data_IF_111194226300
#
_entry.id   IF_111194226300
#
_cell.length_a   1.000
_cell.length_b   1.000
_cell.length_c   1.000
_cell.angle_alpha   90.00
_cell.angle_beta   90.00
_cell.angle_gamma   90.00
#
_symmetry.space_group_name_H-M   'P 1'
#
loop_
_entity.id
_entity.type
_entity.pdbx_description
1 polymer ?
#
# COMPACT_ATOMS: atom_id res chain seq x y z
N UNK A 1 8.51 8.95 -4.24
CA UNK A 1 7.54 9.49 -3.50
C UNK A 1 6.58 8.42 -2.34
N UNK A 2 6.47 8.42 -1.68
CA UNK A 2 5.61 7.82 -0.52
C UNK A 2 3.87 8.04 -0.56
N UNK A 3 3.29 6.95 -0.39
CA UNK A 3 1.40 7.57 -0.96
C UNK A 3 1.07 6.35 -0.21
N UNK A 4 0.22 7.16 1.06
CA UNK A 4 -0.38 6.77 1.76
C UNK A 4 -1.68 6.42 1.61
N UNK A 5 -3.03 5.64 2.13
CA UNK A 5 -3.99 4.72 1.86
C UNK A 5 -5.10 5.73 2.93
N UNK A 6 -6.16 5.18 2.85
CA UNK A 6 -7.25 5.38 3.73
C UNK A 6 -7.57 4.15 4.93
N UNK A 7 -7.68 4.34 5.97
CA UNK A 7 -7.71 6.01 5.98
C UNK A 7 -6.67 6.70 7.20
N UNK A 8 -5.35 6.42 6.67
CA UNK A 8 -4.33 7.12 6.86
C UNK A 8 -4.23 8.11 6.13
N UNK A 9 -2.91 9.03 6.27
CA UNK A 9 -2.86 10.01 5.34
C UNK A 9 -1.48 10.85 5.37
N UNK A 10 -0.78 11.55 4.94
CA UNK A 10 1.10 11.76 5.03
C UNK A 10 1.30 11.55 6.64
N UNK A 11 0.15 11.75 7.46
CA UNK A 11 1.08 11.26 9.21
C UNK A 11 1.77 10.29 9.08
N UNK A 12 1.24 9.28 8.29
CA UNK A 12 2.13 7.99 8.21
C UNK A 12 3.07 7.51 8.06
N UNK A 13 3.51 8.28 7.25
CA UNK A 13 5.13 8.33 7.40
C UNK A 13 6.36 9.49 8.16
N UNK A 14 5.44 10.46 9.01
CA UNK A 14 6.24 10.97 9.72
C UNK A 14 7.40 11.02 10.64
N UNK A 15 7.24 9.72 11.15
CA UNK A 15 8.59 8.59 11.93
C UNK A 15 9.30 8.26 10.58
N UNK A 16 8.86 8.15 9.30
CA UNK A 16 10.14 7.05 8.35
C UNK A 16 10.81 7.82 7.53
N UNK A 17 9.95 9.63 7.30
CA UNK A 17 10.62 10.88 6.82
C UNK A 17 12.44 11.05 7.11
N UNK A 18 12.70 11.17 8.41
CA UNK A 18 13.68 11.20 9.00
C UNK A 18 14.94 9.96 8.71
N UNK A 19 14.39 8.75 9.04
CA UNK A 19 14.89 7.68 8.35
C UNK A 19 15.56 7.68 7.22
N UNK A 20 14.60 7.87 5.83
CA UNK A 20 14.89 8.00 5.02
C UNK A 20 15.68 9.03 4.23
N UNK A 21 15.76 10.01 5.11
CA UNK A 21 16.43 11.03 4.93
C UNK A 21 17.80 11.08 5.02
N UNK A 22 18.16 10.39 6.33
CA UNK A 22 20.01 10.18 6.38
C UNK A 22 20.00 9.26 5.64
N UNK A 23 21.89 9.84 5.01
CA UNK A 23 22.10 8.74 4.44
C UNK A 23 22.45 7.24 5.07
N UNK A 24 21.93 6.13 4.42
CA UNK A 24 22.94 5.04 5.52
C UNK A 24 22.94 3.91 3.93
N UNK A 25 24.52 3.71 4.46
CA UNK A 25 25.24 2.74 3.35
C UNK A 25 25.12 3.40 1.89
N UNK A 26 25.19 4.85 1.77
CA UNK A 26 25.66 5.97 0.72
C UNK A 26 23.96 6.07 -0.17
N UNK A 27 22.87 5.86 0.40
CA UNK A 27 21.52 5.68 -0.01
C UNK A 27 21.06 7.01 1.00
N UNK A 28 20.39 7.42 0.31
CA UNK A 28 19.95 8.82 1.14
C UNK A 28 18.41 9.43 0.44
N UNK A 29 17.49 9.44 0.72
CA UNK A 29 15.99 9.99 -0.28
C UNK A 29 15.96 11.50 -0.37
N UNK A 30 15.10 12.40 -1.25
CA UNK A 30 14.35 12.88 -1.44
C UNK A 30 12.94 12.71 -1.22
N UNK A 31 11.96 13.22 -0.25
CA UNK A 31 10.88 12.51 -0.13
C UNK A 31 9.85 13.55 -0.51
N UNK A 32 9.11 12.93 -1.21
CA UNK A 32 7.62 13.06 -1.55
C UNK A 32 6.62 13.21 -1.09
N UNK A 33 5.71 13.41 -0.07
CA UNK A 33 4.88 12.28 0.54
C UNK A 33 3.36 13.69 -0.06
N UNK A 34 2.38 13.32 -0.94
CA UNK A 34 1.61 14.13 -1.07
C UNK A 34 0.18 13.87 -0.43
N UNK A 35 -0.81 14.50 -0.57
CA UNK A 35 -2.36 13.63 0.09
C UNK A 35 -2.86 13.54 -1.21
N UNK A 36 -3.68 12.17 -1.58
CA UNK A 36 -4.50 12.00 -2.15
C UNK A 36 -5.60 12.56 -2.61
N UNK A 37 -5.80 13.21 -3.37
CA UNK A 37 -6.46 14.12 -3.71
C UNK A 37 -8.19 13.86 -3.41
N UNK A 38 -8.75 15.01 -2.47
CA UNK A 38 -9.75 14.33 -1.90
C UNK A 38 -9.41 14.18 0.07
N UNK A 39 -8.13 13.49 0.04
CA UNK A 39 -7.56 13.67 1.46
C UNK A 39 -6.67 14.76 1.69
N UNK A 40 -6.51 14.54 3.16
CA UNK A 40 -5.86 15.61 4.15
C UNK A 40 -6.01 16.98 3.54
N UNK A 41 -4.77 17.88 2.58
CA UNK A 41 -4.86 19.18 2.07
C UNK A 41 -4.96 19.48 0.77
N UNK A 42 -5.49 18.30 0.16
CA UNK A 42 -5.21 17.92 -1.47
C UNK A 42 -6.80 18.32 -1.78
N UNK A 43 -7.01 19.09 -2.22
CA UNK A 43 -8.00 19.71 -2.73
C UNK A 43 -9.41 17.93 -3.62
N UNK A 44 -10.40 18.02 -3.38
CA UNK A 44 -10.83 17.09 -3.78
C UNK A 44 -11.31 17.07 -5.14
N UNK A 45 -11.60 16.06 -6.14
CA UNK A 45 -12.19 16.13 -7.16
C UNK A 45 -13.70 16.61 -7.53
N UNK A 46 -13.49 17.36 -8.34
CA UNK A 46 -14.70 18.17 -9.11
C UNK A 46 -15.79 17.61 -9.86
N UNK A 47 -15.12 16.49 -10.21
CA UNK A 47 -15.83 15.53 -11.26
C UNK A 47 -16.04 14.41 -11.29
N UNK A 48 -16.91 13.34 -11.28
CA UNK A 48 -16.85 12.03 -11.23
C UNK A 48 -15.72 11.41 -12.11
N UNK A 49 -15.54 9.83 -11.60
CA UNK A 49 -14.39 9.35 -12.84
C UNK A 49 -12.85 9.44 -11.93
N UNK A 50 -13.16 10.08 -10.37
CA UNK A 50 -11.21 10.05 -10.44
C UNK A 50 -11.06 9.08 -9.47
N UNK A 51 -9.88 8.09 -10.51
CA UNK A 51 -9.34 6.90 -10.13
C UNK A 51 -8.38 6.59 -9.44
N UNK A 52 -8.22 5.78 -8.90
CA UNK A 52 -6.33 5.23 -9.14
C UNK A 52 -5.63 5.83 -10.33
N UNK A 53 -6.14 5.60 -11.62
CA UNK A 53 -5.64 5.92 -13.11
C UNK A 53 -4.94 7.37 -12.82
N UNK A 54 -6.24 8.34 -12.70
CA UNK A 54 -6.22 9.89 -12.42
C UNK A 54 -5.00 10.10 -11.73
N UNK A 55 -5.22 9.51 -10.56
CA UNK A 55 -4.12 10.00 -9.30
C UNK A 55 -2.77 9.96 -9.58
N UNK A 56 -2.36 8.65 -10.11
CA UNK A 56 -1.41 8.09 -11.04
C UNK A 56 -0.76 9.11 -11.70
N UNK A 57 -1.66 9.63 -12.62
CA UNK A 57 -1.29 10.56 -13.56
C UNK A 57 -1.15 11.88 -12.52
N UNK A 58 -1.74 12.16 -12.12
CA UNK A 58 -1.13 13.87 -11.29
C UNK A 58 -0.12 13.80 -10.64
N UNK A 59 0.11 12.23 -10.15
CA UNK A 59 1.62 12.28 -9.19
C UNK A 59 2.56 12.08 -10.16
N UNK A 60 2.16 11.51 -11.62
CA UNK A 60 3.34 11.84 -12.29
C UNK A 60 3.76 13.44 -12.79
N UNK A 61 2.72 13.57 -13.39
CA UNK A 61 2.86 15.61 -13.36
C UNK A 61 3.35 16.37 -12.20
N UNK A 62 2.79 15.99 -10.96
CA UNK A 62 3.60 16.39 -9.59
C UNK A 62 5.19 16.20 -9.78
N UNK A 63 5.71 15.10 -9.79
CA UNK A 63 7.49 14.67 -9.94
C UNK A 63 8.05 15.18 -11.24
N UNK A 64 6.88 15.75 -12.55
CA UNK A 64 7.37 16.54 -13.56
C UNK A 64 7.84 17.65 -13.31
N UNK A 65 6.78 18.44 -12.40
CA UNK A 65 6.94 19.57 -11.75
C UNK A 65 8.02 19.92 -10.93
N UNK A 66 8.21 19.13 -9.82
CA UNK A 66 9.42 19.35 -9.44
C UNK A 66 10.64 19.13 -9.86
N UNK A 67 10.98 18.74 -10.96
CA UNK A 67 11.80 18.43 -11.87
C UNK A 67 12.46 17.09 -11.34
N UNK A 68 11.75 15.80 -11.01
CA UNK A 68 11.90 14.81 -10.84
C UNK A 68 11.11 13.83 -11.94
N UNK A 69 12.32 13.14 -13.27
CA UNK A 69 11.95 12.83 -14.29
C UNK A 69 11.95 11.18 -14.04
N UNK A 70 12.78 10.42 -13.26
CA UNK A 70 13.11 9.13 -12.66
C UNK A 70 13.18 8.77 -11.70
N UNK A 71 12.16 8.22 -10.50
CA UNK A 71 11.98 8.14 -9.49
C UNK A 71 11.60 7.02 -8.79
N UNK A 72 11.65 7.38 -7.37
CA UNK A 72 11.25 5.23 -6.58
C UNK A 72 9.78 5.79 -6.43
N UNK A 73 9.28 5.02 -6.27
CA UNK A 73 7.74 5.31 -6.17
C UNK A 73 7.34 3.89 -4.36
N UNK A 74 6.42 4.57 -3.49
CA UNK A 74 5.93 3.55 -1.97
C UNK A 74 4.74 3.97 -2.23
N UNK A 75 4.09 2.60 -1.58
CA UNK A 75 2.85 2.72 -0.69
C UNK A 75 2.10 1.80 -0.30
N UNK A 76 1.42 1.78 0.21
CA UNK A 76 0.31 0.09 1.23
C UNK A 76 -0.97 0.70 1.08
N UNK A 77 -2.12 0.48 0.91
CA UNK A 77 -3.74 0.56 0.81
C UNK A 77 -3.63 0.93 -0.86
N UNK A 78 -4.25 2.28 -0.83
CA UNK A 78 -4.45 2.92 -2.07
C UNK A 78 -3.56 3.41 -2.52
N UNK A 79 -2.14 3.66 -2.04
CA UNK A 79 -0.92 4.08 -2.39
C UNK A 79 -0.21 2.73 -3.07
N UNK A 80 -0.51 1.53 -2.52
CA UNK A 80 0.03 0.39 -3.22
C UNK A 80 -1.10 0.74 -4.39
N UNK A 81 -2.17 0.33 -4.59
CA UNK A 81 -2.97 0.63 -5.79
C UNK A 81 -2.41 1.75 -6.99
N UNK A 82 -1.95 3.10 -6.53
CA UNK A 82 -0.99 3.88 -7.12
C UNK A 82 0.02 3.85 -7.77
N UNK A 83 0.52 3.07 -6.49
CA UNK A 83 2.30 3.15 -7.08
C UNK A 83 2.08 2.02 -8.11
N UNK A 84 1.27 0.94 -8.13
CA UNK A 84 1.33 -0.14 -9.24
C UNK A 84 1.00 0.43 -10.27
N UNK A 85 -0.40 1.37 -10.30
CA UNK A 85 -0.74 1.85 -11.64
C UNK A 85 -0.10 2.54 -12.39
N UNK A 86 0.98 3.61 -11.86
CA UNK A 86 2.53 4.52 -11.73
C UNK A 86 3.62 3.14 -12.67
N UNK A 87 3.49 2.64 -12.21
CA UNK A 87 4.44 1.30 -12.65
C UNK A 87 3.97 0.85 -13.95
N UNK A 88 3.13 0.83 -14.41
CA UNK A 88 2.02 0.10 -15.33
C UNK A 88 2.08 1.28 -16.26
N UNK A 89 1.55 2.22 -16.06
CA UNK A 89 1.06 3.28 -17.29
C UNK A 89 2.45 4.25 -17.45
N UNK A 90 3.59 4.61 -16.57
CA UNK A 90 4.46 5.36 -16.80
C UNK A 90 5.99 4.97 -16.56
N UNK A 91 6.04 3.14 -16.97
CA UNK A 91 6.95 2.76 -16.64
C UNK A 91 8.29 3.45 -16.81
N UNK A 92 8.85 4.60 -18.03
CA UNK A 92 9.92 5.50 -18.06
C UNK A 92 10.12 6.04 -16.76
N UNK A 93 9.24 6.83 -16.19
CA UNK A 93 8.90 7.48 -14.99
C UNK A 93 9.37 7.19 -13.70
N UNK A 94 9.08 5.43 -13.51
CA UNK A 94 9.61 4.64 -12.27
C UNK A 94 10.47 4.20 -12.06
N UNK A 95 11.38 4.59 -11.24
CA UNK A 95 13.24 3.53 -11.13
C UNK A 95 12.89 2.82 -10.24
N UNK A 96 11.58 2.10 -9.85
CA UNK A 96 11.81 1.21 -8.76
C UNK A 96 9.87 1.56 -7.82
N UNK A 97 9.35 0.24 -7.87
CA UNK A 97 7.90 0.22 -7.01
C UNK A 97 8.70 -0.67 -5.94
N UNK A 98 8.25 0.16 -4.57
CA UNK A 98 7.94 -0.74 -3.62
C UNK A 98 6.66 -0.72 -2.93
N UNK A 99 6.08 -1.81 -2.92
CA UNK A 99 4.69 -2.26 -1.87
C UNK A 99 4.70 -2.22 -0.72
N UNK A 100 4.00 -2.58 0.55
CA UNK A 100 3.35 -3.05 2.03
C UNK A 100 2.42 -3.71 1.72
N UNK A 101 1.20 -3.60 0.88
CA UNK A 101 0.50 -4.81 0.23
C UNK A 101 0.45 -5.29 -0.61
N UNK A 102 -0.04 -6.68 -0.63
CA UNK A 102 0.47 -7.12 -2.02
C UNK A 102 -0.85 -8.16 -1.96
N UNK A 103 -2.12 -8.40 -2.64
CA UNK A 103 -3.27 -8.67 -1.99
C UNK A 103 -4.38 -9.76 -3.51
N UNK A 104 -4.31 -10.50 -3.05
CA UNK A 104 -5.30 -11.64 -3.95
C UNK A 104 -6.32 -11.07 -4.87
N UNK A 105 -6.89 -10.23 -4.71
CA UNK A 105 -7.78 -9.34 -5.14
C UNK A 105 -7.98 -9.33 -6.89
N UNK A 106 -6.74 -9.72 -7.58
CA UNK A 106 -6.54 -9.33 -9.05
C UNK A 106 -6.39 -10.84 -9.63
N UNK A 107 -6.19 -11.72 -8.62
CA UNK A 107 -5.73 -12.98 -9.21
C UNK A 107 -6.99 -13.34 -10.12
N UNK A 108 -6.27 -14.04 -11.68
CA UNK A 108 -6.86 -14.63 -12.70
C UNK A 108 -5.92 -15.56 -13.10
N UNK A 109 -6.68 -16.57 -13.84
CA UNK A 109 -5.86 -17.34 -14.64
C UNK A 109 -4.40 -18.58 -14.15
N UNK A 110 -3.33 -18.72 -14.28
CA UNK A 110 -2.33 -19.73 -14.00
C UNK A 110 -2.57 -19.12 -12.53
N UNK A 111 -2.67 -17.58 -12.11
CA UNK A 111 -1.98 -17.21 -10.65
C UNK A 111 -3.60 -18.44 -9.87
N UNK A 112 -4.80 -18.49 -10.02
CA UNK A 112 -6.03 -19.11 -9.56
C UNK A 112 -5.35 -20.66 -9.28
N UNK A 113 -5.00 -21.12 -10.68
CA UNK A 113 -3.83 -22.38 -10.77
C UNK A 113 -2.97 -22.60 -9.64
N UNK A 114 -2.18 -21.87 -9.53
CA UNK A 114 -1.62 -22.04 -8.07
C UNK A 114 -1.85 -21.76 -7.24
N UNK A 115 -2.92 -20.83 -6.97
CA UNK A 115 -3.22 -20.92 -5.39
C UNK A 115 -3.77 -22.87 -5.60
N UNK A 116 -4.98 -23.25 -5.96
CA UNK A 116 -5.58 -24.10 -6.09
C UNK A 116 -4.99 -25.60 -5.98
N UNK A 117 -3.62 -25.63 -6.84
CA UNK A 117 -2.44 -26.38 -6.17
C UNK A 117 -1.55 -26.28 -5.05
N UNK A 118 -1.50 -24.92 -4.73
CA UNK A 118 -0.83 -24.65 -3.77
C UNK A 118 -1.88 -24.85 -2.14
N UNK A 119 -2.95 -25.26 -2.39
CA UNK A 119 -4.04 -25.69 -1.68
C UNK A 119 -3.79 -27.33 -1.08
N UNK A 120 -3.63 -28.08 -2.19
CA UNK A 120 -2.77 -29.24 -2.25
C UNK A 120 -1.62 -30.00 -2.33
N UNK A 121 -0.77 -28.82 -2.49
CA UNK A 121 0.32 -29.37 -2.94
C UNK A 121 1.23 -28.36 -2.96
N UNK A 122 1.51 -27.58 -1.60
CA UNK A 122 2.27 -26.75 -1.48
C UNK A 122 3.59 -26.72 -1.82
N UNK A 123 4.46 -27.67 -1.44
CA UNK A 123 5.72 -28.08 -2.42
C UNK A 123 5.81 -27.61 -3.81
N UNK A 124 4.97 -27.31 -4.98
CA UNK A 124 4.88 -27.49 -5.81
C UNK A 124 4.98 -26.11 -6.51
N UNK A 125 4.78 -24.97 -5.32
CA UNK A 125 4.18 -23.96 -5.69
C UNK A 125 5.19 -22.70 -4.62
N UNK A 126 5.04 -23.00 -3.11
CA UNK A 126 5.95 -22.39 -2.63
C UNK A 126 7.47 -22.45 -2.01
N UNK A 127 8.00 -21.77 -2.29
CA UNK A 127 9.58 -21.64 -1.96
C UNK A 127 9.51 -22.06 -0.01
N UNK A 128 8.92 -21.70 0.49
CA UNK A 128 8.77 -22.02 2.00
C UNK A 128 7.42 -22.29 2.32
N UNK A 129 6.83 -24.16 1.39
CA UNK A 129 5.82 -24.27 2.00
C UNK A 129 4.63 -23.92 3.22
N UNK A 130 5.20 -23.96 4.19
CA UNK A 130 4.66 -23.81 5.67
C UNK A 130 4.50 -22.37 5.91
N UNK A 131 5.40 -21.38 5.58
CA UNK A 131 5.21 -20.07 5.97
C UNK A 131 3.82 -19.30 4.66
N UNK A 132 3.98 -19.70 3.45
CA UNK A 132 3.49 -19.65 2.62
C UNK A 132 2.18 -20.01 2.36
N UNK A 133 1.47 -20.99 3.03
CA UNK A 133 0.32 -22.06 3.00
C UNK A 133 -0.47 -21.11 4.12
N UNK A 134 0.31 -20.57 4.95
CA UNK A 134 -0.35 -20.02 6.03
C UNK A 134 -0.91 -18.06 5.36
N UNK A 135 0.09 -17.70 4.54
CA UNK A 135 -0.79 -16.50 3.86
C UNK A 135 -2.05 -16.50 3.35
N UNK A 136 -1.60 -17.81 2.81
CA UNK A 136 -2.91 -18.06 1.84
C UNK A 136 -4.57 -19.22 2.99
N UNK A 137 -4.23 -19.85 3.25
CA UNK A 137 -5.02 -20.95 3.84
C UNK A 137 -4.92 -20.81 5.23
N UNK A 138 -6.14 -21.44 5.80
CA UNK A 138 -6.98 -21.83 5.17
C UNK A 138 -7.87 -20.98 4.22
N UNK A 139 -8.51 -21.02 3.12
CA UNK A 139 -8.93 -20.09 2.52
C UNK A 139 -10.31 -19.60 2.42
N UNK A 140 -11.39 -20.68 3.34
CA UNK A 140 -12.39 -20.52 3.95
C UNK A 140 -12.47 -19.74 4.73
N UNK A 141 -11.94 -19.62 6.15
CA UNK A 141 -11.49 -18.68 7.45
C UNK A 141 -10.97 -17.63 7.18
N UNK A 142 -10.08 -17.40 6.17
CA UNK A 142 -9.17 -15.87 5.28
C UNK A 142 -10.60 -15.29 4.54
N UNK A 143 -11.88 -15.78 3.65
CA UNK A 143 -12.67 -15.14 3.13
C UNK A 143 -13.61 -15.00 4.10
N UNK A 144 -14.19 -15.64 4.92
CA UNK A 144 -15.07 -15.09 5.96
C UNK A 144 -14.73 -13.82 6.75
N UNK A 145 -13.43 -14.04 7.43
CA UNK A 145 -12.42 -12.34 7.64
C UNK A 145 -12.58 -11.55 6.88
N UNK A 146 -12.37 -11.88 5.96
CA UNK A 146 -12.59 -10.56 4.68
C UNK A 146 -13.89 -10.42 4.41
N UNK A 147 -14.99 -10.96 4.49
CA UNK A 147 -16.26 -10.79 4.06
C UNK A 147 -16.97 -9.80 5.53
N UNK A 148 -16.24 -10.42 6.82
CA UNK A 148 -16.50 -9.65 8.07
C UNK A 148 -16.00 -8.25 8.02
N UNK A 149 -14.76 -7.99 7.97
CA UNK A 149 -13.77 -6.90 7.33
C UNK A 149 -14.63 -5.83 6.61
N UNK A 150 -14.70 -6.09 5.06
CA UNK A 150 -15.44 -5.54 4.11
C UNK A 150 -16.57 -4.57 4.46
N UNK A 151 -17.29 -4.86 5.38
CA UNK A 151 -18.58 -3.36 5.36
C UNK A 151 -17.81 -1.98 5.08
N UNK A 152 -17.02 -1.56 5.72
CA UNK A 152 -16.74 -0.02 5.76
C UNK A 152 -16.50 0.08 3.98
N UNK A 153 -15.77 -0.83 3.48
CA UNK A 153 -15.63 -1.03 1.91
C UNK A 153 -16.42 -0.86 1.01
N UNK A 154 -17.46 -1.44 1.27
CA UNK A 154 -19.02 -1.95 0.57
C UNK A 154 -19.74 -0.72 0.47
N UNK A 155 -19.97 -0.27 1.86
CA UNK A 155 -20.66 1.38 2.05
C UNK A 155 -19.89 2.35 1.77
N UNK A 156 -18.91 2.54 1.40
CA UNK A 156 -17.51 3.99 0.78
C UNK A 156 -18.15 3.52 -0.37
N UNK A 157 -17.97 2.27 -1.22
CA UNK A 157 -17.66 2.12 -2.57
C UNK A 157 -19.03 2.40 -3.43
N UNK A 158 -20.33 2.35 -2.31
CA UNK A 158 -21.56 2.60 -3.29
C UNK A 158 -22.64 3.91 -2.40
N UNK A 159 -22.32 4.43 -0.80
CA UNK A 159 -22.94 5.59 -0.81
C UNK A 159 -22.12 6.11 0.56
N UNK A 160 -20.97 6.72 -0.15
CA UNK A 160 -20.14 7.74 0.63
C UNK A 160 -20.37 9.00 1.07
N UNK A 161 -21.47 10.05 0.49
CA UNK A 161 -22.04 10.84 0.77
C UNK A 161 -23.20 10.74 1.95
N UNK A 162 -23.18 9.31 2.05
CA UNK A 162 -24.67 9.12 3.03
C UNK A 162 -23.46 8.60 4.39
N UNK A 163 -22.93 7.74 4.26
CA UNK A 163 -21.81 7.94 5.66
C UNK A 163 -21.20 8.93 5.77
N UNK A 164 -20.63 9.37 4.79
CA UNK A 164 -19.60 10.90 5.12
C UNK A 164 -20.55 11.63 6.12
N UNK A 165 -21.59 12.25 5.62
CA UNK A 165 -22.27 12.77 6.00
C UNK A 165 -23.14 12.82 7.45
N UNK A 166 -22.84 11.59 8.19
CA UNK A 166 -22.84 11.03 9.23
C UNK A 166 -21.28 11.30 9.92
N UNK A 167 -20.52 10.93 9.65
CA UNK A 167 -19.01 11.12 9.72
C UNK A 167 -18.67 12.68 9.96
N UNK A 168 -18.78 13.48 9.40
CA UNK A 168 -18.24 15.00 9.26
C UNK A 168 -19.16 15.57 10.39
N UNK A 169 -19.90 15.79 10.96
CA UNK A 169 -21.03 16.56 11.77
C UNK A 169 -20.33 15.58 13.15
N UNK A 170 -19.97 14.71 13.44
CA UNK A 170 -19.57 13.67 14.60
C UNK A 170 -18.04 13.38 14.54
N UNK A 171 -17.54 14.31 16.05
CA UNK A 171 -16.40 13.78 15.99
C UNK A 171 -16.21 12.73 16.78
N UNK A 172 -16.43 11.97 17.43
CA UNK A 172 -16.72 11.14 17.91
C UNK A 172 -17.14 9.86 16.95
N UNK A 173 -18.26 9.97 16.08
CA UNK A 173 -18.42 9.00 14.80
C UNK A 173 -17.45 9.08 14.41
N UNK A 174 -16.39 9.90 14.01
CA UNK A 174 -15.41 9.84 13.02
C UNK A 174 -14.24 9.18 13.61
N UNK A 175 -14.10 9.11 15.19
CA UNK A 175 -12.84 8.55 15.62
C UNK A 175 -13.20 7.35 15.88
N UNK A 176 -14.43 6.89 15.96
CA UNK A 176 -14.35 5.65 16.27
C UNK A 176 -14.57 4.89 14.85
N UNK A 177 -14.76 4.97 13.43
CA UNK A 177 -14.81 5.01 12.56
C UNK A 177 -13.47 4.84 12.24
N UNK A 178 -12.44 5.61 11.91
CA UNK A 178 -10.95 5.34 11.77
C UNK A 178 -10.16 4.57 12.72
N UNK A 179 -10.72 4.82 14.28
CA UNK A 179 -9.82 4.37 15.31
C UNK A 179 -10.26 2.65 15.15
N UNK A 180 -11.17 2.09 14.78
CA UNK A 180 -11.35 0.52 14.45
C UNK A 180 -10.80 -0.05 13.42
N UNK A 181 -10.21 0.79 12.38
CA UNK A 181 -9.26 0.34 11.90
C UNK A 181 -7.51 0.41 12.29
N UNK A 182 -7.44 1.37 12.97
CA UNK A 182 -5.80 1.41 13.72
C UNK A 182 -5.90 0.19 14.50
N UNK A 183 -7.27 -0.46 15.29
CA UNK A 183 -7.17 -1.73 15.85
C UNK A 183 -6.93 -2.94 15.05
N UNK A 184 -7.79 -3.28 14.08
CA UNK A 184 -8.07 -4.23 13.33
C UNK A 184 -7.13 -4.58 12.63
N UNK A 185 -6.56 -3.71 11.73
CA UNK A 185 -5.70 -3.82 10.66
C UNK A 185 -3.73 -3.91 11.22
N UNK A 186 -3.79 -3.39 12.79
CA UNK A 186 -2.11 -3.49 13.57
C UNK A 186 -2.64 -4.64 14.06
N UNK A 187 -3.22 -5.45 14.60
CA UNK A 187 -3.38 -6.92 14.86
C UNK A 187 -4.84 -7.27 14.96
N UNK A 188 -5.61 -8.36 14.29
CA UNK A 188 -6.58 -8.90 14.29
C UNK A 188 -6.86 -9.26 15.83
N UNK A 189 -6.32 -9.63 16.49
CA UNK A 189 -6.33 -10.31 18.27
C UNK A 189 -7.04 -8.95 18.80
N UNK A 190 -6.62 -7.54 18.49
CA UNK A 190 -7.39 -6.60 19.24
C UNK A 190 -8.78 -6.43 19.29
N UNK A 191 -9.49 -7.45 18.32
CA UNK A 191 -10.78 -7.20 18.07
C UNK A 191 -11.39 -7.51 19.62
N UNK A 192 -10.73 -8.57 19.97
CA UNK A 192 -10.98 -9.10 21.17
C UNK A 192 -11.11 -7.92 22.58
N UNK A 193 -10.18 -7.25 22.35
CA UNK A 193 -9.60 -6.61 23.66
C UNK A 193 -10.56 -4.98 23.83
N UNK A 194 -11.07 -4.86 25.34
CA UNK A 194 -11.68 -3.99 25.83
C UNK A 194 -11.29 -2.35 25.23
N UNK A 195 -10.12 -2.49 25.39
CA UNK A 195 -9.68 -1.14 24.57
C UNK A 195 -9.16 -0.97 23.41
N UNK A 196 -9.69 -1.91 22.37
CA UNK A 196 -8.74 -2.46 21.00
C UNK A 196 -7.81 -2.67 20.55
N UNK A 197 -7.13 -2.62 21.67
CA UNK A 197 -5.55 -2.54 21.78
C UNK A 197 -4.56 -1.24 20.94
N UNK A 198 -5.72 -0.04 20.38
CA UNK A 198 -5.19 1.22 20.07
C UNK A 198 -3.49 1.63 20.55
N UNK A 199 -3.27 1.59 21.67
CA UNK A 199 -1.89 2.15 22.30
C UNK A 199 -0.87 0.99 22.35
N UNK A 200 -1.37 -0.16 21.36
CA UNK A 200 0.29 -1.06 21.53
C UNK A 200 1.63 -0.62 20.43
N UNK A 201 0.79 0.60 19.39
CA UNK A 201 1.97 0.84 18.41
C UNK A 201 1.84 2.13 18.55
N UNK A 202 0.89 2.85 18.88
CA UNK A 202 0.50 4.57 18.62
C UNK A 202 0.40 4.90 19.65
N UNK A 203 0.70 6.15 20.69
CA UNK A 203 0.31 7.43 21.05
C UNK A 203 -0.76 7.82 20.89
N UNK A 204 -2.33 7.97 21.74
CA UNK A 204 -3.50 8.81 21.18
C UNK A 204 -2.66 10.30 20.83
N UNK A 205 -2.00 10.63 21.04
CA UNK A 205 -1.24 11.87 20.16
C UNK A 205 -1.32 11.54 18.69
N UNK A 206 -0.77 10.59 18.43
CA UNK A 206 -0.36 10.24 16.89
C UNK A 206 -1.93 9.65 16.29
N UNK A 207 -2.85 8.75 16.80
CA UNK A 207 -3.79 8.69 16.55
C UNK A 207 -4.64 9.87 15.94
N UNK A 208 -5.20 10.20 17.26
CA UNK A 208 -5.68 12.32 17.30
C UNK A 208 -5.26 12.81 15.81
N UNK A 209 -4.40 13.10 15.93
CA UNK A 209 -3.39 13.89 14.99
C UNK A 209 -3.90 13.02 13.24
N UNK A 210 -3.59 12.16 13.14
CA UNK A 210 -4.30 11.36 11.92
C UNK A 210 -6.02 11.59 11.89
N UNK A 211 -6.56 11.76 13.02
CA UNK A 211 -8.49 12.02 12.51
C UNK A 211 -8.35 13.42 12.75
N UNK A 212 -7.50 14.60 13.38
CA UNK A 212 -7.56 15.67 13.48
C UNK A 212 -7.22 16.35 12.01
N UNK A 213 -6.71 15.50 11.28
CA UNK A 213 -6.21 15.64 9.42
C UNK A 213 -7.42 15.54 9.36
N UNK A 214 -8.19 14.26 9.06
CA UNK A 214 -9.95 14.78 8.71
C UNK A 214 -10.90 15.46 9.10
N UNK A 215 -11.01 15.50 10.12
CA UNK A 215 -11.80 16.64 10.62
C UNK A 215 -11.83 17.82 10.24
N UNK A 216 -9.95 18.29 10.40
CA UNK A 216 -10.39 20.19 10.22
C UNK A 216 -10.41 20.11 8.66
N UNK A 217 -9.77 19.08 7.78
CA UNK A 217 -10.07 19.60 6.54
C UNK A 217 -11.08 18.91 6.03
N UNK A 218 -12.18 18.50 6.28
CA UNK A 218 -13.63 18.20 6.37
C UNK A 218 -13.76 17.57 4.48
N UNK A 219 -12.76 16.09 4.89
CA UNK A 219 -12.16 15.37 3.79
C UNK A 219 -13.18 13.78 3.66
N UNK A 220 -13.85 13.74 4.92
CA UNK A 220 -14.31 12.48 5.52
C UNK A 220 -15.48 11.88 4.28
N UNK A 221 -16.44 13.02 3.54
CA UNK A 221 -16.80 12.36 2.55
C UNK A 221 -15.90 12.52 1.02
N UNK A 222 -15.29 13.16 1.11
CA UNK A 222 -14.15 13.13 -0.22
C UNK A 222 -13.37 11.84 -0.34
N UNK A 223 -12.98 11.60 0.78
CA UNK A 223 -12.06 10.20 0.45
C UNK A 223 -12.79 9.42 0.09
N UNK A 224 -13.91 8.67 1.14
CA UNK A 224 -14.99 7.48 0.79
C UNK A 224 -15.07 7.70 -0.83
N UNK A 225 -15.29 9.04 -1.50
CA UNK A 225 -15.42 9.15 -3.01
C UNK A 225 -14.94 8.05 -3.88
N UNK A 226 -13.34 7.94 -2.94
CA UNK A 226 -12.26 7.30 -3.92
C UNK A 226 -12.70 6.06 -4.42
N UNK A 227 -13.20 5.38 -2.98
CA UNK A 227 -14.17 3.36 -3.07
C UNK A 227 -14.59 3.29 -4.20
N UNK A 228 -15.84 4.55 -4.24
CA UNK A 228 -17.07 4.30 -5.18
C UNK A 228 -16.21 5.01 -6.44
N UNK A 229 -15.45 5.39 -7.03
CA UNK A 229 -14.90 5.73 -8.22
C UNK A 229 -13.87 4.28 -8.92
N UNK A 230 -13.29 4.37 -7.77
CA UNK A 230 -11.68 3.30 -8.20
C UNK A 230 -12.06 2.01 -8.11
N UNK A 231 -12.57 1.25 -6.98
CA UNK A 231 -12.30 0.43 -6.09
C UNK A 231 -12.87 -0.78 -7.34
N UNK A 232 -13.97 -0.86 -8.00
CA UNK A 232 -14.27 -2.03 -8.61
C UNK A 232 -12.89 -1.53 -10.62
N UNK A 233 -12.37 -0.40 -11.16
CA UNK A 233 -11.42 -0.37 -11.72
C UNK A 233 -10.35 -0.96 -11.48
N UNK A 234 -10.03 -0.90 -9.99
CA UNK A 234 -8.69 -1.68 -9.82
C UNK A 234 -8.77 -3.14 -9.41
N UNK A 235 -9.96 -3.28 -9.53
CA UNK A 235 -9.68 -5.01 -9.36
C UNK A 235 -9.88 -5.87 -10.73
N UNK A 236 -10.56 -5.00 -11.69
CA UNK A 236 -10.61 -5.72 -12.61
C UNK A 236 -9.40 -5.19 -13.68
N UNK A 237 -8.35 -4.74 -13.45
CA UNK A 237 -7.18 -3.79 -14.00
C UNK A 237 -6.22 -5.66 -13.54
N UNK A 238 -5.59 -6.34 -14.39
CA UNK A 238 -5.20 -7.20 -14.36
C UNK A 238 -3.58 -7.46 -14.92
N UNK A 239 -3.31 -5.80 -15.71
CA UNK A 239 -2.09 -5.95 -16.33
C UNK A 239 -1.23 -5.84 -14.68
N UNK A 240 0.01 -7.14 -15.54
CA UNK A 240 1.26 -6.64 -14.39
C UNK A 240 2.14 -5.98 -14.82
N UNK A 241 2.85 -4.73 -13.39
CA UNK A 241 3.67 -4.00 -13.66
C UNK A 241 4.89 -4.57 -14.52
N UNK A 242 5.04 -2.94 -15.40
CA UNK A 242 6.26 -3.24 -16.54
C UNK A 242 7.41 -4.21 -16.30
N UNK A 243 7.96 -5.11 -17.04
CA UNK A 243 8.68 -5.66 -16.86
C UNK A 243 10.41 -4.95 -16.62
N UNK A 244 10.43 -3.31 -17.10
CA UNK A 244 11.45 -3.09 -17.05
C UNK A 244 11.25 -2.01 -15.36
N UNK A 245 10.19 -2.28 -14.76
CA UNK A 245 10.50 -1.39 -13.17
C UNK A 245 10.77 -2.62 -12.61
N UNK A 246 11.63 -2.50 -11.58
CA UNK A 246 11.85 -3.44 -10.32
C UNK A 246 10.99 -3.07 -9.63
N UNK A 247 10.49 -4.46 -8.95
CA UNK A 247 9.78 -4.24 -7.83
C UNK A 247 10.00 -4.58 -6.78
N UNK A 248 9.86 -4.31 -5.59
CA UNK A 248 9.79 -4.47 -4.35
C UNK A 248 8.66 -5.53 -3.13
N UNK A 249 8.39 -5.87 -2.45
CA UNK A 249 7.12 -6.28 -1.30
C UNK A 249 7.70 -6.25 0.00
N UNK A 250 6.89 -6.01 0.55
CA UNK A 250 6.98 -5.75 1.74
C UNK A 250 6.08 -7.03 2.59
N UNK A 251 5.78 -7.81 2.91
CA UNK A 251 5.17 -8.52 3.39
C UNK A 251 4.72 -8.68 5.57
N UNK A 252 4.05 -8.07 5.67
CA UNK A 252 3.76 -7.66 7.28
C UNK A 252 2.63 -8.51 7.55
N UNK A 253 3.35 -9.34 9.29
CA UNK A 253 2.48 -10.67 9.46
C UNK A 253 1.25 -10.54 9.54
N UNK A 254 0.64 -8.76 9.82
CA UNK A 254 -0.43 -8.91 10.33
C UNK A 254 -1.54 -8.52 9.29
N UNK A 255 -0.68 -7.73 8.00
CA UNK A 255 -1.35 -7.01 6.68
C UNK A 255 -2.96 -7.76 6.57
N UNK A 256 -3.61 -7.38 5.98
CA UNK A 256 -5.14 -7.88 5.63
C UNK A 256 -4.79 -8.21 4.51
N UNK A 257 -4.56 -7.90 3.10
CA UNK A 257 -3.50 -8.71 2.34
C UNK A 257 -2.73 -9.06 1.79
N UNK A 258 -2.19 -10.55 1.80
CA UNK A 258 -1.37 -10.75 2.00
C UNK A 258 -0.66 -11.78 0.75
N UNK A 259 0.64 -12.35 -0.02
CA UNK A 259 0.79 -12.63 -1.03
C UNK A 259 2.04 -13.46 -1.13
N UNK A 260 1.99 -14.44 -1.01
CA UNK A 260 3.45 -14.86 -1.43
C UNK A 260 4.23 -14.23 -2.52
N UNK A 261 5.44 -14.67 -2.90
CA UNK A 261 6.58 -14.31 -3.51
C UNK A 261 5.94 -15.16 -5.21
N UNK A 262 5.69 -16.00 -4.89
CA UNK A 262 5.21 -17.00 -5.77
C UNK A 262 3.93 -16.77 -6.78
N UNK A 263 3.00 -15.75 -5.68
CA UNK A 263 1.91 -15.35 -6.30
C UNK A 263 2.25 -14.12 -7.01
N UNK A 264 3.04 -13.33 -6.09
CA UNK A 264 3.22 -11.95 -6.71
C UNK A 264 3.99 -11.94 -7.80
N UNK A 265 5.18 -13.06 -7.93
CA UNK A 265 6.25 -12.91 -9.44
C UNK A 265 4.95 -12.75 -10.97
N UNK A 266 3.39 -12.74 -10.75
CA UNK A 266 2.77 -12.90 -11.99
C UNK A 266 2.55 -11.74 -12.08
N UNK A 267 2.41 -10.82 -11.08
CA UNK A 267 2.06 -9.05 -11.19
C UNK A 267 3.50 -8.30 -11.17
N UNK A 268 4.19 -9.02 -11.10
CA UNK A 268 5.53 -7.95 -10.28
C UNK A 268 6.67 -9.26 -11.30
N UNK A 269 6.42 -9.06 -12.71
CA UNK A 269 7.75 -10.08 -13.32
C UNK A 269 9.30 -9.66 -12.76
N UNK A 270 9.56 -8.58 -12.63
CA UNK A 270 11.09 -7.74 -12.50
C UNK A 270 10.69 -7.74 -10.86
N UNK A 271 10.50 -8.78 -10.18
CA UNK A 271 10.43 -8.40 -8.28
C UNK A 271 11.88 -8.78 -8.06
N UNK A 272 12.72 -7.85 -7.30
CA UNK A 272 14.22 -7.68 -7.22
C UNK A 272 14.54 -7.78 -5.32
N UNK A 273 13.07 -7.83 -4.77
CA UNK A 273 13.27 -7.94 -3.52
C UNK A 273 11.45 -8.26 -3.13
N UNK A 274 11.87 -9.64 -2.17
CA UNK A 274 10.13 -9.54 -1.21
C UNK A 274 10.77 -9.72 0.17
N UNK A 275 10.37 -9.11 0.99
CA UNK A 275 10.98 -9.14 2.41
C UNK A 275 9.59 -9.36 3.87
N UNK A 276 9.90 -11.09 4.26
CA UNK A 276 8.92 -11.01 5.18
C UNK A 276 9.04 -10.38 6.43
N UNK A 277 8.80 -9.57 6.98
CA UNK A 277 8.57 -8.49 8.04
C UNK A 277 8.52 -9.51 9.50
N UNK A 278 9.30 -8.77 10.54
CA UNK A 278 9.37 -10.02 11.89
C UNK A 278 8.17 -9.34 12.49
N UNK A 279 7.47 -8.28 12.22
CA UNK A 279 5.72 -7.98 13.07
C UNK A 279 5.91 -6.47 12.26
N UNK A 280 4.50 -6.43 12.42
CA UNK A 280 3.32 -5.28 12.16
C UNK A 280 2.50 -5.54 11.37
N UNK A 281 1.65 -4.78 10.96
CA UNK A 281 0.08 -4.87 10.20
C UNK A 281 0.07 -4.07 9.27
N UNK A 282 -0.56 -3.92 8.63
CA UNK A 282 -1.07 -2.57 7.58
C UNK A 282 -0.47 -1.20 7.50
N UNK A 283 -0.51 -0.62 8.52
CA UNK A 283 0.15 0.53 8.74
C UNK A 283 1.83 0.56 9.16
N UNK A 284 2.27 -0.10 8.22
CA UNK A 284 4.26 -0.72 8.47
C UNK A 284 4.81 0.29 8.36
N UNK A 285 4.62 1.77 7.32
CA UNK A 285 5.60 2.59 7.81
C UNK A 285 5.55 3.24 9.43
N UNK A 286 3.73 3.33 9.93
CA UNK A 286 3.48 4.00 11.28
C UNK A 286 3.85 3.50 12.35
N UNK A 287 3.78 2.64 12.18
CA UNK A 287 3.28 1.11 12.95
C UNK A 287 5.34 0.70 13.63
N UNK A 288 5.72 0.48 12.29
CA UNK A 288 7.04 -0.25 12.41
C UNK A 288 8.17 0.66 11.43
N UNK A 289 8.39 2.12 11.58
CA UNK A 289 9.39 3.37 10.82
C UNK A 289 10.44 2.34 10.27
N UNK A 290 11.25 1.71 11.37
CA UNK A 290 12.88 1.77 10.75
C UNK A 290 12.58 0.32 10.23
N UNK A 291 11.83 -0.61 10.18
CA UNK A 291 11.53 -2.09 9.66
C UNK A 291 11.06 -1.76 7.99
N UNK A 292 10.31 -0.53 7.74
CA UNK A 292 9.86 -0.43 6.21
C UNK A 292 10.90 0.84 5.90
N UNK A 293 11.78 1.48 6.17
CA UNK A 293 12.58 2.84 6.11
C UNK A 293 14.17 1.66 5.50
N UNK A 294 13.87 0.74 6.07
CA UNK A 294 15.33 0.20 6.07
C UNK A 294 14.91 -1.22 4.80
N UNK A 295 13.92 -1.56 4.79
CA UNK A 295 13.40 -2.06 3.47
C UNK A 295 13.48 -1.65 1.68
N UNK A 296 13.03 -0.09 2.18
CA UNK A 296 13.02 0.74 1.37
C UNK A 296 13.96 0.97 0.64
N UNK A 297 15.07 1.29 1.55
CA UNK A 297 17.12 1.51 1.26
C UNK A 297 17.47 0.74 0.63
N UNK A 298 17.37 -0.77 1.07
CA UNK A 298 18.22 -2.13 0.61
C UNK A 298 17.19 -2.28 -0.22
N UNK A 299 15.96 -1.89 -0.80
CA UNK A 299 15.36 -2.10 -2.53
C UNK A 299 16.30 -0.96 -3.09
N UNK A 300 16.19 0.25 -3.32
CA UNK A 300 16.84 1.31 -3.93
C UNK A 300 17.92 0.64 -4.10
N UNK A 301 18.81 0.45 -3.28
CA UNK A 301 20.31 -0.05 -3.13
C UNK A 301 20.11 -0.97 -4.54
N UNK A 302 19.98 -2.39 -3.99
CA UNK A 302 19.84 -3.54 -4.82
C UNK A 302 19.12 -2.87 -6.40
N UNK A 303 18.89 -2.16 -6.27
CA UNK A 303 17.91 -0.86 -8.38
C UNK A 303 19.45 -0.67 -8.60
N UNK A 304 20.10 0.36 -7.56
CA UNK A 304 21.34 1.23 -7.97
C UNK A 304 22.17 0.22 -8.62
N UNK A 305 22.62 -0.72 -7.87
CA UNK A 305 23.78 -2.12 -8.15
C UNK A 305 23.07 -2.28 -9.68
N UNK A 306 22.30 -3.19 -9.74
CA UNK A 306 21.76 -3.61 -11.03
C UNK A 306 21.97 -2.98 -12.41
N UNK A 307 21.69 -1.47 -12.10
CA UNK A 307 22.17 -0.37 -12.57
C UNK A 307 23.31 0.00 -13.22
N UNK A 308 24.40 -0.28 -12.59
CA UNK A 308 25.44 0.20 -12.34
C UNK A 308 26.26 -1.32 -13.01
N UNK A 309 26.00 -2.35 -12.65
CA UNK A 309 26.04 -3.82 -13.78
C UNK A 309 25.74 -3.88 -15.19
N UNK A 310 24.24 -2.89 -15.63
CA UNK A 310 24.38 -3.14 -17.01
C UNK A 310 24.83 -1.95 -17.73
N UNK A 311 25.18 -0.81 -17.12
CA UNK A 311 25.63 0.25 -17.54
C UNK A 311 27.64 -0.37 -17.74
N UNK A 312 28.30 -1.09 -16.86
CA UNK A 312 29.39 -1.82 -16.89
C UNK A 312 29.39 -2.98 -18.64
N UNK A 313 28.78 -3.63 -18.46
CA UNK A 313 28.26 -4.28 -19.76
C UNK A 313 28.00 -3.42 -20.68
N UNK A 314 27.22 -2.55 -21.01
CA UNK A 314 27.14 -1.73 -21.98
C UNK A 314 28.64 -1.12 -23.06
N UNK A 315 29.22 -0.59 -22.12
CA UNK A 315 30.54 -0.46 -21.83
C UNK A 315 31.42 -1.03 -22.62
N UNK A 316 31.67 -2.44 -22.20
CA UNK A 316 32.60 -3.85 -22.37
C UNK A 316 31.71 -4.03 -23.76
N UNK A 317 30.35 -4.28 -24.72
CA UNK A 317 30.52 -4.37 -25.68
C UNK A 317 30.51 -3.38 -26.75
N UNK A 318 31.15 -1.78 -26.70
CA UNK A 318 31.75 -1.19 -27.46
C UNK A 318 33.14 -0.51 -27.73
#
# INVERSE_FOLDING_TARGET
MVIHGWPGSVWEYYKSIPLLIEPTNDVAFEVICPSIPGYGFSEAPHQPGFDVSQTARIFVKLMERLNHRRFFVHGGDWGFAISQAMAKIYPENIRGVHVSMSGVLNMRGIQWFKFLVGMYAPGLVFDNPKADYAKHYPFLDKLSWSIREAGYMHLQATKPDTVGAALVDSPVGLAAYILEKFSTWTDPDNVGKADGGLTQKFTLDELLTNIMIYWTSNNVASSMRFYKEGFVNFIVDQRPVSESVPAAVADFPNEIARGSRAINAHQYRNLVQYTEMARGGHFGAFEEPRLMSDDIKSFARKVLDLEAIEKSKQKTTK
#
